data_IF_364699425761
#
_entry.id   IF_364699425761
#
_cell.length_a   1.000
_cell.length_b   1.000
_cell.length_c   1.000
_cell.angle_alpha   90.00
_cell.angle_beta   90.00
_cell.angle_gamma   90.00
#
_symmetry.space_group_name_H-M   'P 1'
#
loop_
_entity.id
_entity.type
_entity.pdbx_description
1 polymer ?
#
# COMPACT_ATOMS: atom_id res chain seq x y z
N UNK A 1 21.48 13.39 -18.76
CA UNK A 1 20.22 12.19 -18.65
C UNK A 1 20.53 10.99 -19.76
N UNK A 2 22.03 10.07 -20.16
CA UNK A 2 22.04 9.54 -20.76
C UNK A 2 20.98 7.98 -20.64
N UNK A 3 20.41 7.76 -19.10
CA UNK A 3 19.76 7.17 -18.55
C UNK A 3 18.12 6.97 -19.06
N UNK A 4 17.56 7.67 -19.73
CA UNK A 4 16.58 7.29 -19.98
C UNK A 4 16.34 6.90 -21.24
N UNK A 5 17.62 7.29 -22.14
CA UNK A 5 17.62 6.08 -23.81
C UNK A 5 17.79 5.24 -23.23
N UNK A 6 18.60 4.71 -22.59
CA UNK A 6 19.09 3.68 -22.29
C UNK A 6 17.60 2.57 -21.87
N UNK A 7 17.23 3.07 -20.95
CA UNK A 7 16.46 2.38 -20.25
C UNK A 7 14.78 2.68 -21.52
N UNK A 8 14.50 3.79 -22.31
CA UNK A 8 13.91 3.25 -23.50
C UNK A 8 13.57 2.44 -24.35
N UNK A 9 14.98 2.08 -24.59
CA UNK A 9 15.73 1.20 -25.42
C UNK A 9 15.70 -0.22 -25.04
N UNK A 10 16.04 -0.18 -24.01
CA UNK A 10 15.83 -1.79 -23.52
C UNK A 10 14.19 -2.38 -23.03
N UNK A 11 13.33 -1.19 -22.83
CA UNK A 11 11.88 -1.87 -23.11
C UNK A 11 11.55 -1.49 -24.10
N UNK A 12 12.10 -1.68 -25.10
CA UNK A 12 11.58 -1.93 -26.83
C UNK A 12 10.59 -0.28 -27.13
N UNK A 13 10.69 0.46 -26.56
CA UNK A 13 9.50 1.83 -26.63
C UNK A 13 10.74 3.09 -27.58
N UNK A 14 9.70 3.37 -28.44
CA UNK A 14 10.11 4.74 -29.09
C UNK A 14 10.21 6.00 -28.84
N UNK A 15 10.76 7.06 -29.04
CA UNK A 15 10.57 8.37 -28.27
C UNK A 15 9.23 8.63 -28.67
N UNK A 16 8.51 8.25 -29.86
CA UNK A 16 7.26 8.92 -29.79
C UNK A 16 6.34 8.30 -29.14
N UNK A 17 6.49 6.83 -29.11
CA UNK A 17 5.59 6.22 -27.81
C UNK A 17 6.11 6.75 -26.52
N UNK A 18 7.30 6.82 -26.07
CA UNK A 18 7.13 7.73 -24.95
C UNK A 18 6.73 9.02 -24.38
N UNK A 19 7.01 10.49 -25.58
CA UNK A 19 6.15 10.97 -25.92
C UNK A 19 4.81 11.09 -25.69
N UNK A 20 3.74 10.38 -26.06
CA UNK A 20 2.47 9.43 -26.24
C UNK A 20 2.08 9.54 -25.03
N UNK A 21 2.77 8.84 -24.23
CA UNK A 21 2.57 8.15 -22.64
C UNK A 21 2.90 9.16 -21.78
N UNK A 22 3.62 10.55 -22.00
CA UNK A 22 3.78 11.78 -21.39
C UNK A 22 2.91 12.55 -22.24
N UNK A 23 1.89 12.63 -22.34
CA UNK A 23 1.54 13.58 -23.56
C UNK A 23 2.04 14.93 -23.60
N UNK A 24 3.43 14.86 -24.65
CA UNK A 24 4.13 16.03 -24.36
C UNK A 24 4.80 15.36 -26.09
N UNK A 25 5.84 16.37 -26.83
CA UNK A 25 5.96 16.23 -28.03
C UNK A 25 7.72 15.24 -27.99
N UNK A 26 7.34 14.84 -29.18
CA UNK A 26 8.61 13.80 -29.50
C UNK A 26 9.99 14.59 -29.13
N UNK A 27 10.06 16.20 -29.55
CA UNK A 27 10.80 16.87 -29.54
C UNK A 27 11.74 17.33 -27.87
N UNK A 28 10.20 17.59 -27.30
CA UNK A 28 10.70 17.07 -25.56
C UNK A 28 11.39 16.36 -25.10
N UNK A 29 11.06 15.00 -25.50
CA UNK A 29 11.77 13.61 -24.99
C UNK A 29 13.24 13.35 -25.69
N UNK A 30 13.39 14.21 -26.81
CA UNK A 30 14.61 14.34 -27.49
C UNK A 30 15.48 15.07 -26.72
N UNK A 31 14.66 16.53 -26.13
CA UNK A 31 16.00 17.12 -25.08
C UNK A 31 16.17 16.77 -23.34
N UNK A 32 15.38 15.66 -23.35
CA UNK A 32 15.44 14.79 -21.92
C UNK A 32 16.39 14.04 -21.98
N UNK A 33 16.44 13.56 -23.44
CA UNK A 33 17.79 12.45 -24.08
C UNK A 33 18.89 12.94 -23.68
N UNK A 34 18.84 13.88 -24.53
CA UNK A 34 20.41 14.81 -25.02
C UNK A 34 20.69 15.63 -23.83
N UNK A 35 19.95 15.37 -22.52
CA UNK A 35 20.12 16.60 -21.45
C UNK A 35 20.27 17.96 -21.54
N UNK A 36 19.30 18.33 -22.29
CA UNK A 36 19.13 19.78 -22.90
C UNK A 36 17.90 20.73 -22.12
N UNK A 37 17.60 19.66 -21.33
CA UNK A 37 16.09 20.15 -20.44
C UNK A 37 16.42 19.08 -19.20
N UNK A 38 15.80 18.74 -18.15
CA UNK A 38 15.60 18.00 -17.23
C UNK A 38 14.39 18.22 -16.94
N UNK A 39 13.97 17.34 -16.70
CA UNK A 39 11.86 16.76 -16.53
C UNK A 39 12.00 17.59 -15.01
N UNK A 40 11.06 17.79 -14.65
CA UNK A 40 10.94 17.90 -13.24
C UNK A 40 10.36 16.72 -12.55
N UNK A 41 9.93 16.70 -10.82
CA UNK A 41 9.85 15.46 -10.30
C UNK A 41 8.76 14.53 -10.86
N UNK A 42 7.64 15.47 -11.44
CA UNK A 42 6.54 14.14 -11.76
C UNK A 42 6.35 13.75 -12.90
N UNK A 43 7.24 14.24 -14.15
CA UNK A 43 7.75 14.04 -15.34
C UNK A 43 8.58 12.41 -15.15
N UNK A 44 10.05 13.26 -14.33
CA UNK A 44 10.57 12.04 -13.78
C UNK A 44 10.28 10.54 -13.13
N UNK A 45 9.48 10.65 -12.30
CA UNK A 45 8.38 9.55 -12.06
C UNK A 45 7.43 8.97 -13.10
N UNK A 46 6.55 9.33 -13.61
CA UNK A 46 6.03 9.19 -15.23
C UNK A 46 6.88 8.43 -15.68
N UNK A 47 8.43 8.77 -16.19
CA UNK A 47 9.25 8.01 -17.05
C UNK A 47 9.88 7.11 -16.27
N UNK A 48 9.97 6.98 -14.54
CA UNK A 48 10.11 5.78 -14.00
C UNK A 48 9.39 4.92 -14.58
N UNK A 49 8.01 5.34 -13.97
CA UNK A 49 6.77 4.10 -14.52
C UNK A 49 6.96 3.30 -16.00
N UNK A 50 6.73 4.76 -16.92
CA UNK A 50 6.82 3.95 -18.24
C UNK A 50 7.98 2.92 -18.71
N UNK A 51 8.90 3.19 -17.74
CA UNK A 51 10.49 2.47 -17.97
C UNK A 51 10.98 1.16 -17.07
N UNK A 52 10.06 1.31 -16.63
CA UNK A 52 9.90 0.13 -15.62
C UNK A 52 11.32 0.34 -14.91
N UNK A 53 12.04 1.44 -14.59
CA UNK A 53 13.32 1.84 -13.73
C UNK A 53 13.12 2.83 -12.19
N UNK A 54 13.96 2.29 -11.71
CA UNK A 54 14.07 3.75 -10.57
C UNK A 54 14.10 5.31 -11.13
N UNK A 55 14.22 6.05 -9.96
CA UNK A 55 14.06 7.53 -10.25
C UNK A 55 15.84 7.71 -10.38
N UNK A 56 16.30 7.28 -9.63
CA UNK A 56 17.72 7.28 -9.36
C UNK A 56 18.41 6.60 -10.22
N UNK A 57 18.07 5.55 -10.61
CA UNK A 57 18.88 4.82 -12.40
C UNK A 57 18.76 5.89 -13.25
N UNK A 58 17.54 6.97 -13.19
CA UNK A 58 17.45 7.87 -14.42
C UNK A 58 18.20 8.92 -14.43
N UNK A 59 18.64 9.16 -13.09
CA UNK A 59 19.76 10.54 -12.42
C UNK A 59 20.72 10.18 -12.25
N UNK A 60 20.95 8.89 -12.71
CA UNK A 60 22.60 8.72 -12.60
C UNK A 60 22.98 8.18 -10.85
N UNK A 61 21.78 8.52 -10.18
CA UNK A 61 22.31 7.96 -8.62
C UNK A 61 22.42 6.11 -8.41
N UNK A 62 22.40 5.55 -8.99
CA UNK A 62 22.70 4.41 -9.19
C UNK A 62 22.90 3.67 -10.90
N UNK A 63 23.53 2.94 -10.76
CA UNK A 63 24.51 1.45 -12.34
C UNK A 63 23.16 1.04 -12.07
N UNK A 64 22.25 0.49 -11.13
CA UNK A 64 21.30 -0.87 -10.84
C UNK A 64 19.67 -0.51 -11.44
N UNK A 65 19.71 -0.44 -12.88
CA UNK A 65 18.54 -0.50 -13.71
C UNK A 65 17.03 -1.23 -13.26
N UNK A 66 17.58 -2.19 -12.27
CA UNK A 66 16.19 -3.42 -11.85
C UNK A 66 16.18 -2.31 -10.22
N UNK A 67 16.92 -1.98 -9.64
CA UNK A 67 16.74 -1.26 -8.25
C UNK A 67 17.16 -2.42 -7.01
N UNK A 68 17.80 -3.70 -7.33
CA UNK A 68 18.09 -4.60 -6.17
C UNK A 68 19.17 -3.83 -5.65
N UNK A 69 19.94 -3.21 -5.59
CA UNK A 69 20.95 -1.90 -4.31
C UNK A 69 20.13 -1.61 -3.60
N UNK A 70 19.09 -0.91 -4.04
CA UNK A 70 17.65 0.13 -3.72
C UNK A 70 17.44 -0.67 -2.70
N UNK A 71 16.34 -1.76 -3.23
CA UNK A 71 15.61 -2.78 -2.39
C UNK A 71 16.55 -3.06 -1.31
N UNK A 72 17.90 -3.95 -1.06
CA UNK A 72 18.35 -4.20 -0.07
C UNK A 72 18.53 -3.06 0.71
N UNK A 73 19.21 -2.03 0.27
CA UNK A 73 19.08 -0.81 1.64
C UNK A 73 17.94 -0.04 1.97
N UNK A 74 16.76 -0.84 1.27
CA UNK A 74 15.76 0.06 1.85
C UNK A 74 15.36 -1.18 2.76
N UNK A 75 14.96 -2.10 2.82
CA UNK A 75 14.57 -3.56 3.51
C UNK A 75 15.26 -4.22 4.44
N UNK A 76 16.73 -4.00 4.18
CA UNK A 76 17.23 -4.94 4.53
C UNK A 76 17.65 -6.46 4.61
N UNK A 77 16.81 -7.13 3.38
CA UNK A 77 16.79 -8.10 2.97
C UNK A 77 18.10 -8.29 1.55
N UNK A 78 18.97 -9.22 1.87
CA UNK A 78 19.72 -9.45 0.38
C UNK A 78 19.06 -9.85 -0.46
N UNK A 79 19.59 -9.33 -1.80
CA UNK A 79 19.41 -9.31 -3.06
C UNK A 79 18.99 -11.07 -3.16
N UNK A 80 19.56 -11.67 -2.57
CA UNK A 80 19.26 -13.07 -3.32
C UNK A 80 18.07 -13.89 -1.90
N UNK A 81 18.39 -13.28 -0.87
CA UNK A 81 16.68 -13.77 -0.52
C UNK A 81 15.52 -12.72 -1.07
N UNK A 82 15.49 -11.93 -1.50
CA UNK A 82 14.40 -11.24 -2.23
C UNK A 82 13.74 -12.29 -3.91
N UNK A 83 15.39 -12.39 -4.29
CA UNK A 83 15.35 -13.49 -5.63
C UNK A 83 14.24 -14.99 -5.43
N UNK A 84 14.79 -15.19 -4.05
CA UNK A 84 14.49 -16.78 -3.95
C UNK A 84 13.14 -16.36 -3.54
N UNK A 85 12.95 -15.72 -2.63
CA UNK A 85 11.38 -15.61 -2.47
C UNK A 85 10.49 -15.43 -3.82
N UNK A 86 10.77 -14.54 -4.81
CA UNK A 86 10.04 -14.14 -5.97
C UNK A 86 10.09 -15.80 -6.92
N UNK A 87 11.01 -16.68 -6.44
CA UNK A 87 11.22 -18.01 -7.13
C UNK A 87 10.24 -18.78 -6.65
N UNK A 88 9.80 -19.08 -5.38
CA UNK A 88 9.17 -19.50 -4.45
C UNK A 88 7.56 -19.25 -4.70
N UNK A 89 7.42 -18.01 -5.08
CA UNK A 89 6.16 -17.17 -5.07
C UNK A 89 5.42 -17.98 -6.46
N UNK A 90 6.57 -18.06 -7.34
CA UNK A 90 6.11 -18.45 -8.74
C UNK A 90 6.26 -19.59 -9.44
N UNK A 91 7.18 -20.37 -8.25
CA UNK A 91 6.66 -22.00 -8.57
C UNK A 91 5.51 -22.67 -7.94
N UNK A 92 5.09 -21.86 -6.68
CA UNK A 92 3.63 -21.87 -5.98
C UNK A 92 2.38 -21.37 -6.97
N UNK A 93 2.74 -20.79 -8.15
CA UNK A 93 1.91 -19.67 -8.35
C UNK A 93 1.10 -18.87 -8.33
N UNK A 94 1.75 -18.62 -7.51
CA UNK A 94 0.59 -17.71 -6.25
C UNK A 94 1.47 -16.14 -6.33
N UNK A 95 1.60 -15.89 -7.80
CA UNK A 95 1.71 -14.10 -8.03
C UNK A 95 0.52 -13.38 -7.85
N UNK A 96 0.36 -12.42 -7.04
CA UNK A 96 -0.93 -11.48 -7.27
C UNK A 96 -0.71 -10.33 -8.08
N UNK A 97 -1.24 -9.87 -8.93
CA UNK A 97 -1.13 -8.82 -10.17
C UNK A 97 -0.81 -9.25 -11.14
N UNK A 98 0.33 -8.38 -11.74
CA UNK A 98 1.13 -8.88 -13.39
C UNK A 98 2.82 -9.70 -12.88
N UNK A 99 2.50 -11.14 -13.16
CA UNK A 99 3.20 -11.87 -13.09
C UNK A 99 4.65 -11.58 -13.82
N UNK A 100 4.85 -10.67 -14.89
CA UNK A 100 5.66 -9.66 -15.99
C UNK A 100 6.56 -8.80 -15.34
N UNK A 101 5.42 -8.13 -14.09
CA UNK A 101 6.31 -6.72 -13.53
C UNK A 101 7.19 -7.19 -12.14
N UNK A 102 8.49 -6.85 -12.74
CA UNK A 102 9.50 -7.16 -11.68
C UNK A 102 9.46 -6.55 -10.30
N UNK A 103 8.99 -5.45 -10.61
CA UNK A 103 8.20 -3.94 -9.26
C UNK A 103 7.28 -4.86 -8.36
N UNK A 104 6.16 -5.53 -9.14
CA UNK A 104 5.20 -6.12 -8.23
C UNK A 104 5.71 -7.87 -7.88
N UNK A 105 6.64 -8.21 -8.34
CA UNK A 105 7.07 -9.48 -7.65
C UNK A 105 8.37 -9.03 -6.84
N UNK A 106 8.93 -8.07 -6.83
CA UNK A 106 9.84 -7.49 -5.98
C UNK A 106 9.00 -7.29 -4.22
N UNK A 107 8.11 -6.20 -5.01
CA UNK A 107 7.10 -5.88 -3.41
C UNK A 107 6.44 -7.05 -2.64
N UNK A 108 5.72 -8.13 -3.19
CA UNK A 108 5.44 -9.15 -3.01
C UNK A 108 6.28 -10.12 -2.35
N UNK A 109 7.62 -10.46 -2.43
CA UNK A 109 8.57 -11.36 -2.12
C UNK A 109 8.74 -10.28 -0.82
N UNK A 110 8.94 -9.16 -1.13
CA UNK A 110 9.53 -8.16 0.38
C UNK A 110 8.66 -8.32 1.61
N UNK A 111 7.51 -8.13 1.07
CA UNK A 111 6.08 -8.51 2.16
C UNK A 111 5.71 -9.44 2.86
N UNK A 112 6.25 -10.61 2.10
CA UNK A 112 6.39 -12.37 2.50
C UNK A 112 7.27 -12.39 3.48
N UNK A 113 8.44 -11.55 2.82
CA UNK A 113 9.66 -11.81 3.94
C UNK A 113 9.49 -11.30 5.73
N UNK A 114 8.85 -10.26 5.21
CA UNK A 114 8.14 -9.19 6.14
C UNK A 114 7.15 -10.22 7.33
N UNK A 115 6.91 -11.19 6.56
CA UNK A 115 5.41 -12.08 7.19
C UNK A 115 4.01 -11.17 7.09
N UNK A 116 4.11 -10.31 5.74
CA UNK A 116 2.82 -9.76 5.60
C UNK A 116 2.60 -10.00 4.25
N UNK A 117 1.78 -9.39 3.44
CA UNK A 117 1.27 -9.58 2.04
C UNK A 117 0.35 -11.04 1.97
N UNK A 118 1.34 -11.85 1.06
CA UNK A 118 0.64 -13.08 0.54
C UNK A 118 0.72 -14.42 1.55
N UNK A 119 0.92 -14.20 2.91
CA UNK A 119 1.20 -15.14 3.66
C UNK A 119 0.01 -15.51 4.79
N UNK A 120 0.31 -16.75 5.18
CA UNK A 120 -0.67 -16.85 6.00
C UNK A 120 -1.32 -15.56 7.14
N UNK A 121 -0.23 -15.35 7.75
CA UNK A 121 -0.16 -14.01 8.71
C UNK A 121 -0.82 -12.75 7.81
N UNK A 122 0.13 -12.39 7.03
CA UNK A 122 -0.82 -11.17 6.00
C UNK A 122 -1.95 -10.87 5.50
N UNK A 123 -2.64 -12.21 5.36
CA UNK A 123 -3.59 -12.84 4.76
C UNK A 123 -4.68 -12.26 6.08
N UNK A 124 -4.63 -12.86 7.47
CA UNK A 124 -5.33 -13.39 8.54
C UNK A 124 -5.32 -11.83 9.10
N UNK A 125 -4.18 -10.88 8.86
CA UNK A 125 -3.84 -9.71 9.48
C UNK A 125 -4.82 -8.59 8.60
N UNK A 126 -5.03 -9.03 7.43
CA UNK A 126 -5.81 -8.04 6.20
C UNK A 126 -7.58 -7.97 6.42
N UNK A 127 -7.86 -9.80 6.88
CA UNK A 127 -9.28 -9.43 6.86
C UNK A 127 -9.27 -9.14 8.16
N UNK A 128 -8.58 -9.57 9.73
CA UNK A 128 -8.87 -8.64 10.40
C UNK A 128 -9.17 -7.01 10.70
N UNK A 129 -8.58 -6.50 9.65
CA UNK A 129 -8.37 -5.20 9.45
C UNK A 129 -9.74 -4.58 8.65
N UNK A 130 -10.31 -5.20 7.73
CA UNK A 130 -10.85 -5.35 6.81
C UNK A 130 -12.90 -5.63 7.65
N UNK A 131 -12.72 -6.02 9.21
CA UNK A 131 -13.33 -6.42 10.31
C UNK A 131 -13.47 -4.89 11.01
N UNK A 132 -12.72 -3.83 11.10
CA UNK A 132 -12.58 -3.27 11.65
C UNK A 132 -12.95 -1.89 10.59
N UNK A 133 -12.88 -2.06 9.64
CA UNK A 133 -13.55 -1.29 8.55
C UNK A 133 -15.24 -1.28 8.37
N UNK A 134 -15.41 -2.74 9.29
CA UNK A 134 -17.19 -2.88 8.90
C UNK A 134 -17.10 -2.34 9.80
N UNK A 135 -16.33 -2.31 11.48
CA UNK A 135 -17.30 -1.78 12.42
C UNK A 135 -17.02 -0.20 12.67
N UNK A 136 -16.21 0.30 11.62
CA UNK A 136 -16.31 1.99 11.26
C UNK A 136 -17.59 2.10 10.77
N UNK A 137 -17.72 1.65 9.55
CA UNK A 137 -19.30 1.36 8.60
C UNK A 137 -20.03 1.04 9.65
N UNK A 138 -20.44 0.41 10.82
CA UNK A 138 -22.18 0.12 11.69
C UNK A 138 -21.55 1.23 12.45
N UNK A 139 -20.95 1.77 13.07
CA UNK A 139 -20.49 2.94 13.90
C UNK A 139 -21.25 4.24 13.11
N UNK A 140 -20.81 4.46 11.62
CA UNK A 140 -21.36 5.79 10.89
C UNK A 140 -22.36 5.78 11.01
N UNK A 141 -23.22 4.36 10.63
CA UNK A 141 -24.62 4.55 10.45
C UNK A 141 -25.46 4.33 11.21
N UNK A 142 -25.27 4.09 12.65
CA UNK A 142 -25.95 4.12 14.03
C UNK A 142 -25.73 5.27 15.13
N UNK A 143 -24.19 5.69 14.71
CA UNK A 143 -23.91 6.94 15.76
C UNK A 143 -24.67 8.19 15.57
N UNK A 144 -25.82 8.71 16.59
CA UNK A 144 -26.03 9.93 16.29
C UNK A 144 -25.00 11.27 16.11
N UNK A 145 -24.44 12.28 15.41
CA UNK A 145 -23.24 13.33 15.56
C UNK A 145 -23.75 14.03 16.31
N UNK A 146 -25.16 14.43 16.70
CA UNK A 146 -25.77 15.15 17.99
C UNK A 146 -25.31 14.80 19.10
N UNK A 147 -25.72 13.46 19.34
CA UNK A 147 -25.72 13.04 21.05
C UNK A 147 -23.62 13.02 20.84
N UNK A 148 -23.03 12.05 19.75
CA UNK A 148 -21.35 12.30 19.90
C UNK A 148 -20.92 13.96 20.46
N UNK A 149 -21.38 14.85 19.91
CA UNK A 149 -20.93 16.42 20.01
C UNK A 149 -21.27 16.73 21.69
N UNK A 150 -21.85 16.17 22.04
CA UNK A 150 -22.26 16.64 23.75
C UNK A 150 -21.01 15.87 24.53
N UNK A 151 -20.28 15.26 24.44
CA UNK A 151 -19.16 14.09 24.64
C UNK A 151 -18.28 15.16 24.85
N UNK A 152 -17.29 15.39 26.37
CA UNK A 152 -16.17 15.96 26.29
C UNK A 152 -15.34 15.89 25.28
N UNK A 153 -14.51 16.65 25.52
CA UNK A 153 -13.12 16.70 24.48
C UNK A 153 -11.83 16.90 25.02
N UNK A 154 -10.79 16.10 24.62
CA UNK A 154 -9.15 16.12 24.95
C UNK A 154 -8.56 17.40 23.84
N UNK A 155 -7.48 17.89 24.68
CA UNK A 155 -6.84 19.03 23.74
C UNK A 155 -7.73 20.67 23.52
N UNK A 156 -6.66 21.33 23.38
CA UNK A 156 -7.81 22.82 23.62
C UNK A 156 -8.07 23.56 22.44
N UNK A 157 -8.68 22.29 21.39
CA UNK A 157 -9.08 23.06 20.70
C UNK A 157 -10.13 22.01 20.00
N UNK A 158 -10.61 20.75 21.11
CA UNK A 158 -11.94 19.97 20.86
C UNK A 158 -11.54 18.70 20.01
N UNK A 159 -10.62 18.58 19.34
CA UNK A 159 -10.29 17.49 18.17
C UNK A 159 -10.71 16.20 19.20
N UNK A 160 -10.33 15.93 19.58
CA UNK A 160 -11.00 14.40 20.19
C UNK A 160 -11.91 14.31 21.25
N UNK A 161 -12.70 13.33 20.96
CA UNK A 161 -14.09 13.43 21.81
C UNK A 161 -13.85 12.21 22.42
N UNK A 162 -14.26 12.12 24.23
CA UNK A 162 -13.80 11.42 24.91
C UNK A 162 -15.38 10.62 25.18
N UNK A 163 -15.68 9.74 25.37
CA UNK A 163 -16.30 8.43 25.61
C UNK A 163 -16.25 8.40 27.50
N UNK A 164 -16.82 9.06 28.30
CA UNK A 164 -16.73 8.61 29.71
C UNK A 164 -17.07 7.09 29.88
N UNK A 165 -16.57 6.05 30.67
CA UNK A 165 -16.78 5.00 31.04
C UNK A 165 -18.51 4.54 31.51
N UNK A 166 -19.11 5.84 32.08
CA UNK A 166 -20.41 5.84 32.41
C UNK A 166 -21.12 6.09 31.21
N UNK A 167 -20.96 6.50 30.38
CA UNK A 167 -21.85 6.38 28.80
C UNK A 167 -21.98 5.07 28.29
N UNK A 168 -22.68 4.23 27.74
CA UNK A 168 -22.74 3.20 27.16
C UNK A 168 -22.93 3.23 25.90
N UNK A 169 -22.55 2.57 24.72
CA UNK A 169 -22.05 2.80 23.17
C UNK A 169 -24.19 3.31 22.77
N UNK A 170 -24.86 2.21 23.07
CA UNK A 170 -26.14 2.16 23.35
C UNK A 170 -26.63 3.65 23.44
N UNK A 171 -26.33 4.61 24.16
CA UNK A 171 -26.70 5.59 24.56
C UNK A 171 -26.69 7.07 23.31
N UNK A 172 -25.79 6.58 22.26
CA UNK A 172 -24.95 7.36 21.36
C UNK A 172 -25.60 7.11 19.93
N UNK A 173 -26.29 5.90 19.72
CA UNK A 173 -26.83 5.67 18.42
C UNK A 173 -27.88 6.49 18.65
N UNK A 174 -28.55 6.62 17.14
CA UNK A 174 -30.27 7.05 16.75
C UNK A 174 -31.11 6.93 17.39
N UNK A 175 -32.01 7.03 17.79
CA UNK A 175 -33.02 7.61 18.29
C UNK A 175 -34.12 6.18 17.67
N UNK A 176 -34.68 6.15 16.59
CA UNK A 176 -34.90 5.33 15.78
C UNK A 176 -34.27 4.18 15.31
N UNK A 177 -33.23 3.84 16.09
CA UNK A 177 -32.57 2.28 15.49
C UNK A 177 -32.32 1.76 16.92
N UNK A 178 -32.49 0.29 16.63
CA UNK A 178 -32.02 -0.76 17.40
C UNK A 178 -30.95 -0.45 18.06
N UNK A 179 -30.80 -0.58 19.24
CA UNK A 179 -29.83 -0.60 20.82
C UNK A 179 -28.96 -2.26 20.07
N UNK A 180 -30.26 -3.00 20.91
CA UNK A 180 -29.78 -4.15 20.54
C UNK A 180 -29.30 -4.99 19.24
N UNK A 181 -29.76 -4.66 17.86
CA UNK A 181 -29.23 -4.61 17.12
C UNK A 181 -27.73 -4.60 16.90
N UNK A 182 -27.91 -2.91 17.02
CA UNK A 182 -26.05 -2.65 16.92
C UNK A 182 -24.98 -3.20 17.85
N UNK A 183 -25.71 -3.83 19.02
CA UNK A 183 -25.01 -4.85 20.07
C UNK A 183 -24.38 -5.87 19.25
N UNK A 184 -25.25 -6.53 18.86
CA UNK A 184 -25.08 -7.97 18.35
C UNK A 184 -24.65 -8.01 17.39
N UNK A 185 -24.68 -6.98 16.07
CA UNK A 185 -23.92 -6.89 14.97
C UNK A 185 -22.04 -6.88 15.32
N UNK A 186 -22.50 -5.48 16.58
CA UNK A 186 -20.50 -5.18 16.87
C UNK A 186 -20.01 -6.30 17.64
N UNK A 187 -21.02 -7.06 18.59
CA UNK A 187 -20.33 -8.34 19.01
C UNK A 187 -19.39 -9.38 18.49
N UNK A 188 -20.12 -9.56 17.28
CA UNK A 188 -19.82 -10.44 15.70
C UNK A 188 -18.93 -10.15 15.53
N UNK A 189 -18.65 -8.68 15.14
CA UNK A 189 -17.11 -8.41 14.47
C UNK A 189 -16.20 -8.42 15.57
N UNK A 190 -16.62 -7.76 16.49
CA UNK A 190 -15.39 -7.89 17.75
C UNK A 190 -15.06 -9.47 17.74
N UNK A 191 -15.26 -10.37 18.03
CA UNK A 191 -15.48 -11.52 18.09
C UNK A 191 -14.49 -12.09 17.25
N UNK A 192 -15.18 -12.07 15.74
CA UNK A 192 -14.47 -12.64 14.77
C UNK A 192 -13.37 -12.06 14.49
N UNK A 193 -12.80 -10.74 14.56
CA UNK A 193 -11.52 -9.98 14.81
C UNK A 193 -10.81 -10.49 16.05
N UNK A 194 -11.04 -11.03 16.90
CA UNK A 194 -10.01 -11.51 18.34
C UNK A 194 -9.61 -13.00 17.93
N UNK A 195 -10.56 -13.77 17.43
CA UNK A 195 -10.19 -14.88 16.88
C UNK A 195 -8.99 -15.05 15.84
N UNK A 196 -9.35 -14.42 14.27
CA UNK A 196 -8.47 -14.17 13.51
C UNK A 196 -6.81 -13.55 14.30
N UNK A 197 -7.26 -12.52 15.15
CA UNK A 197 -6.09 -11.93 15.84
C UNK A 197 -5.07 -13.08 16.77
N UNK A 198 -6.12 -14.17 17.26
CA UNK A 198 -5.28 -15.23 17.84
C UNK A 198 -4.83 -15.93 17.27
N UNK A 199 -5.41 -16.18 15.69
CA UNK A 199 -5.14 -17.41 14.61
C UNK A 199 -3.34 -16.76 14.47
N UNK A 200 -3.65 -15.86 13.82
CA UNK A 200 -2.13 -14.40 13.40
C UNK A 200 -1.08 -14.66 14.24
N UNK A 201 -1.43 -14.32 15.72
CA UNK A 201 -0.50 -14.54 16.53
C UNK A 201 -0.05 -15.74 17.32
N UNK A 202 -0.42 -16.70 16.42
CA UNK A 202 -0.13 -18.42 16.77
C UNK A 202 0.57 -18.20 15.91
N UNK A 203 0.79 -17.94 14.82
CA UNK A 203 1.33 -18.72 13.60
C UNK A 203 2.95 -17.82 13.06
N UNK A 204 3.43 -17.26 14.31
CA UNK A 204 4.63 -16.54 14.47
C UNK A 204 5.73 -17.93 15.47
N UNK A 205 4.98 -18.76 15.94
CA UNK A 205 5.92 -19.96 16.75
C UNK A 205 5.93 -20.69 16.02
N UNK A 206 6.98 -20.68 15.39
CA UNK A 206 7.30 -21.90 14.64
C UNK A 206 9.11 -21.59 13.76
#
# INVERSE_FOLDING_TARGET
MKRIKIARQRKGVSQKELAEKLNMTQQAVSYYEKGSRVPDENILLEISRILTVPVEYLTEETNDPEGWDLWEKHTGYSVEQIQNEIKRIQSANHVVGDENNLQNLIGQAVANLEGIGNTDRGIIDKIAKDINNLQSELNKKYEDPKKMAKLPSLGGKGEIKIRPGTIKPIELIFDDLSAEVYEKAMDVLIQARRELQDISNNLRLK
#
